data_IF_052276305059
#
_entry.id   IF_052276305059
#
_cell.length_a   1.000
_cell.length_b   1.000
_cell.length_c   1.000
_cell.angle_alpha   90.00
_cell.angle_beta   90.00
_cell.angle_gamma   90.00
#
_symmetry.space_group_name_H-M   'P 1'
#
loop_
_entity.id
_entity.type
_entity.pdbx_description
1 polymer ?
#
# COMPACT_ATOMS: atom_id res chain seq x y z
N UNK A 1 37.94 6.65 -2.08
CA UNK A 1 38.07 7.66 -1.06
C UNK A 1 36.40 8.62 -1.60
N UNK A 2 35.18 8.17 -1.07
CA UNK A 2 33.92 9.18 -1.21
C UNK A 2 33.51 8.93 0.15
N UNK A 3 33.77 10.38 0.95
CA UNK A 3 33.13 10.86 1.95
C UNK A 3 31.49 11.76 0.92
N UNK A 4 31.09 10.73 0.77
CA UNK A 4 29.42 11.69 0.44
C UNK A 4 29.17 11.65 1.89
N UNK A 5 29.14 12.87 2.77
CA UNK A 5 28.48 12.97 4.03
C UNK A 5 27.55 12.37 4.64
N UNK A 6 27.58 11.87 5.75
CA UNK A 6 26.78 11.03 6.33
C UNK A 6 25.13 11.33 5.88
N UNK A 7 24.00 10.82 6.01
CA UNK A 7 22.41 11.26 5.27
C UNK A 7 22.43 12.01 7.31
N UNK A 8 21.23 12.58 6.91
CA UNK A 8 20.48 12.84 8.12
C UNK A 8 19.35 12.42 8.76
N UNK A 9 18.80 12.10 9.90
CA UNK A 9 17.83 11.39 10.11
C UNK A 9 16.14 11.13 9.61
N UNK A 10 16.33 12.08 8.56
CA UNK A 10 14.94 12.37 8.05
C UNK A 10 15.12 11.66 7.03
N UNK A 11 16.69 11.36 5.90
CA UNK A 11 17.10 11.31 4.70
C UNK A 11 16.58 9.69 5.33
N UNK A 12 17.11 8.76 6.33
CA UNK A 12 17.23 7.52 6.61
C UNK A 12 15.79 7.26 6.73
N UNK A 13 14.95 8.30 7.54
CA UNK A 13 13.41 7.47 7.48
C UNK A 13 12.47 7.52 6.05
N UNK A 14 12.68 8.50 5.48
CA UNK A 14 12.19 8.22 4.35
C UNK A 14 13.05 6.88 3.42
N UNK A 15 14.08 6.58 3.45
CA UNK A 15 14.82 5.29 2.66
C UNK A 15 13.99 4.21 3.67
N UNK A 16 14.00 4.12 4.86
CA UNK A 16 12.97 2.89 5.42
C UNK A 16 11.81 2.73 5.01
N UNK A 17 11.03 4.17 5.12
CA UNK A 17 9.75 3.67 4.56
C UNK A 17 9.53 3.99 2.97
N UNK A 18 10.60 3.54 2.35
CA UNK A 18 10.43 3.32 0.69
C UNK A 18 9.94 4.40 0.33
N UNK A 19 10.14 5.93 0.81
CA UNK A 19 9.56 6.87 0.07
C UNK A 19 10.29 7.67 -0.78
N UNK A 20 11.53 7.34 -0.87
CA UNK A 20 12.87 7.86 -1.63
C UNK A 20 13.16 7.60 -3.25
N UNK A 21 12.97 8.01 -3.76
CA UNK A 21 13.28 8.79 -5.27
C UNK A 21 13.86 6.81 -5.73
N UNK A 22 14.29 6.38 -7.11
CA UNK A 22 15.18 5.09 -6.99
C UNK A 22 16.42 5.23 -6.88
N UNK A 23 17.10 6.57 -8.08
CA UNK A 23 18.43 7.21 -7.58
C UNK A 23 19.14 7.37 -6.29
N UNK A 24 17.99 8.39 -5.39
CA UNK A 24 18.42 8.80 -4.22
C UNK A 24 18.85 7.29 -3.03
N UNK A 25 17.83 6.46 -3.30
CA UNK A 25 17.94 4.87 -2.95
C UNK A 25 19.12 4.32 -3.01
N UNK A 26 19.52 4.08 -4.52
CA UNK A 26 20.38 3.30 -4.74
C UNK A 26 21.95 4.12 -3.89
N UNK A 27 22.37 5.04 -3.92
CA UNK A 27 23.27 5.61 -3.42
C UNK A 27 23.02 5.92 -1.33
N UNK A 28 22.13 5.60 -1.07
CA UNK A 28 21.87 5.79 0.03
C UNK A 28 22.35 4.25 0.40
N UNK A 29 21.68 3.18 0.19
CA UNK A 29 21.84 1.85 -0.18
C UNK A 29 23.38 1.74 0.48
N UNK A 30 23.89 1.91 -1.01
CA UNK A 30 25.16 1.95 -0.93
C UNK A 30 26.16 2.40 0.07
N UNK A 31 26.00 3.77 0.43
CA UNK A 31 26.50 4.50 1.74
C UNK A 31 26.10 3.33 3.02
N UNK A 32 24.96 2.88 2.93
CA UNK A 32 24.87 2.40 4.63
C UNK A 32 25.10 0.75 4.32
N UNK A 33 25.97 0.11 3.43
CA UNK A 33 26.71 -1.21 3.01
C UNK A 33 28.17 -0.34 3.75
N UNK A 34 28.50 0.74 3.45
CA UNK A 34 29.99 0.83 3.56
C UNK A 34 30.14 2.59 5.02
N UNK A 35 29.28 2.52 5.63
CA UNK A 35 29.19 3.43 7.12
C UNK A 35 28.42 2.84 7.67
N UNK A 36 29.07 2.03 9.14
CA UNK A 36 28.50 1.33 10.15
C UNK A 36 28.05 2.50 11.07
N UNK A 37 28.41 3.51 11.41
CA UNK A 37 27.38 4.67 11.84
C UNK A 37 25.87 4.84 11.18
N UNK A 38 26.06 4.89 9.70
CA UNK A 38 24.02 4.75 9.75
C UNK A 38 23.73 3.59 9.28
N UNK A 39 24.44 2.52 9.14
CA UNK A 39 23.88 1.38 9.64
C UNK A 39 23.27 1.10 10.89
N UNK A 40 24.12 1.51 12.14
CA UNK A 40 23.92 1.14 13.24
C UNK A 40 22.70 2.68 13.80
N UNK A 41 22.70 3.73 13.04
CA UNK A 41 21.45 4.91 13.17
C UNK A 41 20.38 3.92 12.63
N UNK A 42 20.28 3.66 11.22
CA UNK A 42 19.07 2.81 10.59
C UNK A 42 18.23 1.86 11.24
N UNK A 43 18.85 0.85 12.15
CA UNK A 43 18.53 -0.17 13.02
C UNK A 43 17.95 0.32 14.20
N UNK A 44 18.22 2.03 14.40
CA UNK A 44 17.52 2.07 15.87
C UNK A 44 16.05 2.81 15.03
N UNK A 45 16.62 3.93 14.10
CA UNK A 45 15.10 4.56 13.63
C UNK A 45 13.91 3.58 13.77
N UNK A 46 12.87 3.87 14.73
CA UNK A 46 10.97 3.73 14.40
C UNK A 46 10.59 4.07 13.31
N UNK A 47 10.97 3.38 12.07
CA UNK A 47 10.64 3.99 10.36
C UNK A 47 8.94 4.20 10.68
N UNK A 48 8.02 4.49 11.08
CA UNK A 48 6.77 3.90 11.02
C UNK A 48 6.04 5.35 10.58
N UNK A 49 5.04 4.86 9.44
CA UNK A 49 3.91 5.79 8.70
C UNK A 49 2.86 5.47 9.29
N UNK A 50 1.62 6.37 9.65
CA UNK A 50 0.44 6.37 9.79
C UNK A 50 -0.29 5.26 9.57
N UNK A 51 -0.02 4.56 8.42
CA UNK A 51 -0.73 2.76 8.55
C UNK A 51 -0.16 2.19 9.98
N UNK A 52 0.79 1.93 9.69
CA UNK A 52 1.97 0.84 10.81
C UNK A 52 1.57 1.51 12.07
N UNK A 53 1.74 2.66 12.40
CA UNK A 53 1.64 3.30 13.93
C UNK A 53 -0.23 2.84 13.98
N UNK A 54 -1.44 3.08 13.46
CA UNK A 54 -2.68 2.92 13.29
C UNK A 54 -2.83 1.07 13.62
N UNK A 55 -1.90 0.48 12.65
CA UNK A 55 -2.11 -0.89 12.95
C UNK A 55 -1.61 -1.70 14.13
N UNK A 56 -0.33 -0.91 14.50
CA UNK A 56 0.10 -1.22 16.23
C UNK A 56 -0.72 -0.68 17.27
N UNK A 57 -1.16 0.67 17.35
CA UNK A 57 -2.26 0.97 17.97
C UNK A 57 -3.28 0.24 18.11
N UNK A 58 -4.15 -0.33 16.97
CA UNK A 58 -5.24 -1.10 17.04
C UNK A 58 -4.86 -2.13 17.95
N UNK A 59 -6.23 -2.49 18.69
CA UNK A 59 -6.74 -3.54 19.36
C UNK A 59 -6.57 -4.67 19.10
N UNK A 60 -5.82 -5.54 19.31
CA UNK A 60 -5.64 -6.73 19.16
C UNK A 60 -7.08 -7.56 18.99
N UNK A 61 -7.14 -8.16 18.53
CA UNK A 61 -8.63 -9.34 18.23
C UNK A 61 -8.17 -10.34 19.09
N UNK A 62 -8.47 -10.67 20.42
CA UNK A 62 -8.05 -11.89 20.72
C UNK A 62 -9.44 -12.65 20.94
N UNK A 63 -9.84 -12.90 20.18
CA UNK A 63 -11.07 -13.68 19.68
C UNK A 63 -11.09 -15.45 20.02
N UNK A 64 -11.74 -16.02 20.42
CA UNK A 64 -11.77 -17.18 20.52
C UNK A 64 -12.03 -18.09 19.09
N UNK A 65 -10.81 -18.24 18.55
CA UNK A 65 -10.71 -19.15 17.72
C UNK A 65 -11.85 -19.63 16.49
N UNK A 66 -12.70 -20.48 17.68
CA UNK A 66 -13.74 -21.38 17.25
C UNK A 66 -15.00 -20.44 16.92
N UNK A 67 -15.35 -19.73 17.71
CA UNK A 67 -16.21 -18.11 17.38
C UNK A 67 -16.20 -17.09 16.47
N UNK A 68 -15.09 -17.18 15.82
CA UNK A 68 -15.16 -16.58 14.55
C UNK A 68 -15.06 -17.74 13.67
N UNK A 69 -14.96 -18.89 13.86
CA UNK A 69 -14.92 -19.66 12.28
C UNK A 69 -16.67 -19.85 12.52
N UNK A 70 -17.44 -20.13 13.61
CA UNK A 70 -18.76 -19.91 13.45
C UNK A 70 -19.26 -19.01 13.01
N UNK A 71 -19.03 -17.41 13.14
CA UNK A 71 -19.32 -16.15 12.79
C UNK A 71 -19.30 -16.20 11.36
N UNK A 72 -18.06 -16.10 10.55
CA UNK A 72 -18.07 -16.55 8.92
C UNK A 72 -18.67 -17.36 8.41
N UNK A 73 -19.48 -18.91 9.12
CA UNK A 73 -19.64 -19.88 8.56
C UNK A 73 -21.43 -19.30 8.47
N UNK A 74 -21.57 -18.61 9.20
CA UNK A 74 -22.98 -17.92 9.27
C UNK A 74 -22.98 -16.65 8.46
N UNK A 75 -22.20 -15.84 8.54
CA UNK A 75 -21.72 -14.95 7.20
C UNK A 75 -21.83 -15.41 6.31
N UNK A 76 -21.51 -16.38 5.65
CA UNK A 76 -21.31 -17.24 4.23
C UNK A 76 -23.00 -17.45 3.95
N UNK A 77 -23.62 -18.18 4.40
CA UNK A 77 -25.08 -18.22 4.40
C UNK A 77 -25.88 -17.20 4.46
N UNK A 78 -25.97 -16.00 4.71
CA UNK A 78 -26.31 -14.75 4.75
C UNK A 78 -26.10 -14.29 3.27
N UNK A 79 -25.44 -14.60 2.68
CA UNK A 79 -25.04 -13.96 1.37
C UNK A 79 -26.09 -14.77 0.29
N UNK A 80 -25.70 -15.95 0.59
CA UNK A 80 -26.82 -16.85 -0.28
C UNK A 80 -28.39 -16.53 -0.64
N UNK A 81 -28.63 -15.92 0.96
CA UNK A 81 -29.80 -15.30 0.90
C UNK A 81 -30.41 -13.89 -0.10
N UNK A 82 -28.71 -13.06 -0.64
CA UNK A 82 -29.31 -12.08 -1.15
C UNK A 82 -29.22 -12.39 -2.59
N UNK A 83 -28.88 -13.68 -3.26
CA UNK A 83 -29.10 -13.31 -4.82
C UNK A 83 -30.75 -13.75 -5.46
N UNK A 84 -31.43 -13.56 -4.69
CA UNK A 84 -32.63 -12.73 -5.76
C UNK A 84 -33.09 -11.74 -5.76
N UNK A 85 -32.63 -10.82 -5.42
CA UNK A 85 -33.04 -9.90 -6.03
C UNK A 85 -31.99 -9.07 -7.52
N UNK A 86 -33.12 -9.71 -8.58
CA UNK A 86 -32.78 -8.73 -9.93
C UNK A 86 -32.35 -7.20 -9.87
N UNK A 87 -31.02 -7.33 -10.41
CA UNK A 87 -30.36 -6.37 -11.01
C UNK A 87 -31.37 -5.88 -12.28
N UNK A 88 -32.43 -5.08 -12.37
CA UNK A 88 -32.52 -4.92 -13.88
C UNK A 88 -31.63 -4.42 -14.34
N UNK A 89 -31.59 -4.50 -15.86
CA UNK A 89 -30.35 -4.73 -16.70
C UNK A 89 -30.51 -3.10 -16.88
N UNK A 90 -29.13 -2.31 -16.12
CA UNK A 90 -28.95 -0.80 -16.83
C UNK A 90 -28.47 -1.05 -18.39
N UNK A 91 -29.38 -0.69 -19.14
CA UNK A 91 -29.67 0.01 -21.06
C UNK A 91 -27.73 0.96 -20.80
N UNK A 92 -27.55 0.48 -20.99
CA UNK A 92 -26.43 1.56 -21.77
C UNK A 92 -26.86 1.80 -22.79
N UNK A 93 -27.70 2.68 -23.31
CA UNK A 93 -27.75 3.20 -24.74
C UNK A 93 -26.67 3.80 -24.82
N UNK A 94 -25.57 2.87 -25.12
CA UNK A 94 -24.65 4.01 -26.35
C UNK A 94 -25.22 5.25 -27.45
N UNK A 95 -24.96 6.22 -27.72
CA UNK A 95 -25.15 7.29 -27.99
C UNK A 95 -24.31 7.06 -28.94
N UNK A 96 -24.12 6.89 -30.27
CA UNK A 96 -23.71 6.78 -31.12
C UNK A 96 -23.29 8.42 -31.90
N UNK A 97 -21.60 8.50 -31.89
CA UNK A 97 -21.55 10.14 -32.12
C UNK A 97 -20.86 9.88 -33.64
N UNK A 98 -21.95 10.64 -34.13
CA UNK A 98 -21.44 10.09 -35.91
C UNK A 98 -19.83 10.72 -36.10
N UNK A 99 -18.96 9.98 -36.92
CA UNK A 99 -17.99 10.50 -37.46
C UNK A 99 -18.13 11.49 -38.66
N UNK A 100 -17.37 12.76 -38.70
CA UNK A 100 -17.53 13.42 -40.03
C UNK A 100 -16.92 12.92 -41.08
N UNK A 101 -17.51 12.44 -42.45
CA UNK A 101 -16.33 12.02 -43.40
C UNK A 101 -15.62 13.24 -43.99
N UNK A 102 -14.36 13.11 -43.27
CA UNK A 102 -13.11 13.96 -44.23
C UNK A 102 -13.29 13.32 -45.58
N UNK A 103 -13.65 14.11 -46.72
CA UNK A 103 -13.48 14.35 -48.07
C UNK A 103 -11.52 14.20 -48.64
N UNK A 104 -11.11 13.45 -49.01
CA UNK A 104 -9.49 13.39 -49.26
C UNK A 104 -9.96 13.27 -50.78
N UNK A 105 -9.14 13.90 -51.76
CA UNK A 105 -9.17 14.67 -52.74
C UNK A 105 -8.68 13.44 -54.58
#
# INVERSE_FOLDING_TARGET
MNVTACPDLETLELLLLGKLPFEQREQLEAHLMNCQSCASTASTVAATDALTDALRTARPINGDEDILFEVIERGKQLRSLVETGQSEATIITGNQIPMPSSKIR
#
